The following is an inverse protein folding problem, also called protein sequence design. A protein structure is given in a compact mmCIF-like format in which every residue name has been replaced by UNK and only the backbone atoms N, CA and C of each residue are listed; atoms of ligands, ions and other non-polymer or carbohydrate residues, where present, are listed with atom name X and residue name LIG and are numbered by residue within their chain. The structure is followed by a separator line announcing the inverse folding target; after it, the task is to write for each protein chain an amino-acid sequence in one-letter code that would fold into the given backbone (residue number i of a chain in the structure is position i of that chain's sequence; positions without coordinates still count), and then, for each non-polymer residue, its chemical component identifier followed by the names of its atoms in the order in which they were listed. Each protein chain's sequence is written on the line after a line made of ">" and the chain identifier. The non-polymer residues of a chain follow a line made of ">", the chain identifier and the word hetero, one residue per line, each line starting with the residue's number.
data_IF_337950638474
#
_entry.id   IF_337950638474
#
_cell.length_a   1.000
_cell.length_b   1.000
_cell.length_c   1.000
_cell.angle_alpha   90.00
_cell.angle_beta   90.00
_cell.angle_gamma   90.00
#
_symmetry.space_group_name_H-M   'P 1'
#
loop_
_entity.id
_entity.type
_entity.pdbx_description
1 polymer ?
#
# COMPACT_ATOMS: atom_id res chain seq x y z
N UNK A 1 -5.54 18.91 10.81
CA UNK A 1 -5.61 18.17 9.44
C UNK A 1 -5.88 16.74 10.16
N UNK A 2 -6.87 15.74 9.71
CA UNK A 2 -6.96 14.58 9.93
C UNK A 2 -6.82 13.98 8.73
N UNK A 3 -5.74 12.76 8.88
CA UNK A 3 -5.31 11.95 7.81
C UNK A 3 -5.65 10.35 8.17
N UNK A 4 -6.31 9.60 7.25
CA UNK A 4 -7.11 8.43 7.74
C UNK A 4 -6.11 7.31 6.77
N UNK A 5 -5.89 6.02 7.65
CA UNK A 5 -4.90 5.36 6.79
C UNK A 5 -5.86 4.11 6.71
N UNK A 6 -5.41 2.90 5.80
CA UNK A 6 -6.35 1.78 5.72
C UNK A 6 -5.15 0.86 6.12
N UNK A 7 -4.30 1.07 6.99
CA UNK A 7 -3.67 -0.55 7.60
C UNK A 7 -3.22 0.20 8.85
N UNK A 8 -3.15 -1.22 9.38
CA UNK A 8 -2.68 -1.16 10.91
C UNK A 8 -0.69 -1.65 11.01
N UNK A 9 -0.39 -1.91 10.28
CA UNK A 9 1.36 -1.78 9.60
C UNK A 9 2.20 -0.87 9.98
N UNK A 10 2.77 -0.92 11.10
CA UNK A 10 3.83 0.27 11.35
C UNK A 10 4.37 0.68 10.26
N UNK A 11 5.08 0.05 9.09
CA UNK A 11 6.12 0.67 8.35
C UNK A 11 5.14 1.23 6.88
N UNK A 12 3.81 0.80 6.76
CA UNK A 12 3.01 1.64 6.23
C UNK A 12 2.43 2.73 6.60
N UNK A 13 2.65 2.85 7.79
CA UNK A 13 2.08 4.58 8.78
C UNK A 13 3.00 5.02 8.92
N UNK A 14 4.33 4.77 9.14
CA UNK A 14 5.14 5.79 8.82
C UNK A 14 5.65 6.23 7.39
N UNK A 15 5.39 5.53 6.42
CA UNK A 15 5.79 5.92 5.07
C UNK A 15 4.60 6.69 4.69
N UNK A 16 3.72 6.69 5.12
CA UNK A 16 2.20 8.12 4.54
C UNK A 16 2.68 9.54 5.90
N UNK A 17 3.05 9.13 7.00
CA UNK A 17 3.35 10.03 7.50
C UNK A 17 4.75 10.93 7.25
N UNK A 18 6.18 10.30 6.44
CA UNK A 18 7.10 10.74 6.52
C UNK A 18 6.84 11.74 4.84
N UNK A 19 5.42 10.83 4.04
CA UNK A 19 5.75 11.79 2.91
C UNK A 19 4.31 13.28 2.96
N UNK A 20 3.74 12.41 4.15
CA UNK A 20 3.50 14.29 4.71
C UNK A 20 4.31 15.22 5.28
N UNK A 21 5.01 14.81 6.38
CA UNK A 21 6.06 15.72 6.59
C UNK A 21 7.29 16.31 5.46
N UNK A 22 7.37 15.78 4.49
CA UNK A 22 8.31 15.46 3.41
C UNK A 22 7.61 16.50 2.71
N UNK A 23 6.52 16.47 1.85
CA UNK A 23 5.69 17.32 1.26
C UNK A 23 5.86 18.45 1.93
N UNK A 24 6.31 19.91 1.33
CA UNK A 24 6.19 21.57 1.85
C UNK A 24 5.02 21.81 1.87
N UNK A 25 4.18 21.60 1.54
CA UNK A 25 2.25 22.11 1.43
C UNK A 25 2.21 21.61 2.73
N UNK A 26 2.20 20.63 3.25
CA UNK A 26 1.85 20.32 4.35
C UNK A 26 2.70 20.86 5.52
N UNK A 27 4.10 20.83 5.26
CA UNK A 27 4.96 21.20 6.88
C UNK A 27 4.65 22.01 8.14
N UNK A 28 3.69 23.24 7.87
CA UNK A 28 3.17 23.86 9.28
C UNK A 28 2.13 23.10 9.51
N UNK A 29 1.27 22.20 8.91
CA UNK A 29 0.16 21.90 9.51
C UNK A 29 0.24 20.91 10.51
N UNK A 30 -0.70 21.27 11.59
CA UNK A 30 -0.56 20.00 13.02
C UNK A 30 -1.63 18.48 12.00
N UNK A 31 -0.66 17.78 11.70
CA UNK A 31 -1.53 16.06 11.53
C UNK A 31 -2.03 15.70 12.45
N UNK A 32 -3.20 14.84 12.87
CA UNK A 32 -3.54 13.42 13.54
C UNK A 32 -3.67 12.55 12.29
N UNK A 33 -3.23 11.29 12.70
CA UNK A 33 -3.49 10.27 12.04
C UNK A 33 -4.46 9.55 12.74
N UNK A 34 -5.43 8.76 11.57
CA UNK A 34 -6.01 7.58 12.70
C UNK A 34 -5.85 6.11 11.40
N UNK A 35 -6.10 5.22 12.09
CA UNK A 35 -5.35 3.93 11.47
C UNK A 35 -6.71 2.84 11.33
N UNK A 36 -7.38 2.42 10.65
CA UNK A 36 -8.44 1.25 10.60
C UNK A 36 -7.77 0.33 9.29
N UNK A 37 -8.12 -0.89 9.89
CA UNK A 37 -7.99 -2.14 8.48
C UNK A 37 -9.68 -2.49 8.33
N UNK A 38 -9.88 -2.53 8.02
CA UNK A 38 -11.58 -2.46 7.59
C UNK A 38 -11.60 -3.90 6.54
N UNK A 39 -13.02 -4.41 6.83
CA UNK A 39 -13.52 -5.48 5.63
C UNK A 39 -13.33 -5.36 4.25
N UNK A 40 -12.17 -5.66 3.43
CA UNK A 40 -13.01 -5.66 2.13
C UNK A 40 -13.67 -7.11 1.99
N UNK A 41 -14.81 -6.56 1.18
CA UNK A 41 -15.43 -7.52 0.00
C UNK A 41 -15.19 -7.99 -0.94
N UNK A 42 -14.11 -8.67 -1.38
CA UNK A 42 -13.22 -8.42 -2.42
C UNK A 42 -12.40 -9.61 -2.13
N UNK A 43 -11.66 -10.27 -3.22
CA UNK A 43 -10.66 -11.57 -3.06
C UNK A 43 -9.77 -11.27 -2.46
N UNK A 44 -9.03 -12.51 -1.97
CA UNK A 44 -7.68 -12.18 -0.75
C UNK A 44 -6.64 -11.79 -1.94
N UNK A 45 -6.60 -11.95 -3.40
CA UNK A 45 -5.61 -11.92 -4.52
C UNK A 45 -6.22 -11.51 -5.47
N UNK A 46 -5.66 -9.85 -6.04
CA UNK A 46 -5.80 -9.38 -7.16
C UNK A 46 -5.01 -10.40 -8.31
N UNK A 47 -6.06 -10.16 -9.02
CA UNK A 47 -4.87 -10.69 -10.60
C UNK A 47 -4.54 -9.27 -11.54
N UNK A 48 -4.82 -7.89 -11.14
CA UNK A 48 -4.70 -7.71 -12.18
C UNK A 48 -4.54 -6.00 -11.43
N UNK A 49 -3.67 -4.98 -12.44
CA UNK A 49 -3.80 -3.59 -12.21
C UNK A 49 -4.65 -3.39 -11.34
N UNK A 50 -5.93 -3.11 -12.81
CA UNK A 50 -7.37 -3.10 -12.93
C UNK A 50 -7.84 -3.20 -11.20
N UNK A 51 -7.89 -4.77 -10.74
CA UNK A 51 -8.40 -5.26 -9.77
C UNK A 51 -7.43 -4.48 -8.33
N UNK A 52 -6.53 -4.67 -8.05
CA UNK A 52 -5.82 -3.73 -7.13
C UNK A 52 -6.19 -2.12 -7.10
N UNK A 53 -6.83 -1.52 -8.11
CA UNK A 53 -7.02 0.08 -8.27
C UNK A 53 -8.09 -0.04 -7.48
N UNK A 54 -9.31 -0.75 -7.95
CA UNK A 54 -10.72 -1.49 -7.55
C UNK A 54 -10.69 -1.16 -5.89
N UNK A 55 -9.69 -2.39 -5.64
CA UNK A 55 -9.70 -2.91 -4.17
C UNK A 55 -9.04 -1.59 -3.18
N UNK A 56 -8.40 -0.53 -3.92
CA UNK A 56 -7.90 0.81 -2.77
C UNK A 56 -9.18 1.41 -2.84
N UNK A 57 -10.08 1.81 -3.80
CA UNK A 57 -11.08 2.72 -3.76
C UNK A 57 -11.79 2.32 -2.93
N UNK A 58 -12.19 0.92 -2.96
CA UNK A 58 -13.27 0.04 -1.77
C UNK A 58 -12.76 -0.14 -0.50
N UNK A 59 -11.90 -0.20 -0.40
CA UNK A 59 -11.49 0.21 1.25
C UNK A 59 -11.34 1.46 1.74
N UNK A 60 -11.09 2.14 0.92
CA UNK A 60 -11.09 3.76 1.18
C UNK A 60 -12.37 4.05 1.62
N UNK A 61 -13.66 3.53 0.37
CA UNK A 61 -14.78 4.02 0.75
C UNK A 61 -15.41 3.17 2.11
N UNK A 62 -14.69 1.92 2.35
CA UNK A 62 -14.93 1.22 3.90
C UNK A 62 -14.34 2.25 5.05
N UNK A 63 -13.53 2.67 5.26
CA UNK A 63 -12.20 3.33 5.81
C UNK A 63 -12.92 4.88 6.13
N UNK A 64 -13.93 5.70 5.07
CA UNK A 64 -14.58 6.63 4.91
C UNK A 64 -16.03 6.76 5.65
N UNK A 65 -16.46 5.37 6.00
CA UNK A 65 -17.59 4.67 6.60
C UNK A 65 -17.17 5.02 8.41
N UNK A 66 -15.89 4.44 8.39
CA UNK A 66 -15.40 4.35 9.57
C UNK A 66 -14.68 5.70 10.54
N UNK A 67 -14.24 6.32 9.62
CA UNK A 67 -13.86 7.69 9.99
C UNK A 67 -14.16 8.43 9.35
N UNK A 68 -14.85 9.68 10.11
CA UNK A 68 -15.96 10.41 9.48
C UNK A 68 -14.85 11.72 9.21
N UNK A 69 -15.13 12.73 8.44
CA UNK A 69 -14.55 14.06 8.43
C UNK A 69 -12.72 13.76 8.11
N UNK A 70 -12.27 12.87 7.76
CA UNK A 70 -10.91 12.97 7.67
C UNK A 70 -10.69 14.05 6.28
N UNK A 71 -9.62 14.52 6.37
CA UNK A 71 -9.12 15.78 5.69
C UNK A 71 -8.42 14.50 3.71
N UNK A 72 -8.14 13.57 4.40
CA UNK A 72 -7.37 12.48 3.22
C UNK A 72 -7.66 11.49 4.02
N UNK A 73 -8.01 9.96 2.80
CA UNK A 73 -8.12 8.89 3.41
C UNK A 73 -6.81 8.16 1.82
N UNK A 74 -6.44 7.35 2.48
CA UNK A 74 -5.24 6.85 2.23
C UNK A 74 -4.94 5.30 2.37
N UNK A 75 -5.19 4.57 1.27
CA UNK A 75 -4.87 2.85 1.17
C UNK A 75 -3.70 2.90 0.22
N UNK A 76 -2.30 2.12 1.00
CA UNK A 76 -1.45 1.63 0.05
C UNK A 76 -0.96 0.07 0.28
N UNK A 77 -0.53 -0.41 -0.74
CA UNK A 77 0.01 -2.36 -0.76
C UNK A 77 0.68 -1.87 -1.88
N UNK A 78 1.66 -3.28 -1.31
CA UNK A 78 2.60 -3.39 -2.44
C UNK A 78 2.08 -5.26 -3.33
N UNK A 79 2.49 -4.87 -4.47
CA UNK A 79 1.77 -5.76 -6.06
C UNK A 79 2.69 -6.13 -6.43
N UNK A 80 2.26 -7.53 -7.16
CA UNK A 80 3.55 -7.88 -8.03
C UNK A 80 3.13 -8.29 -9.47
N UNK A 81 3.72 -7.59 -10.33
CA UNK A 81 3.14 -7.60 -11.88
C UNK A 81 4.03 -8.52 -12.66
N UNK A 82 3.52 -9.40 -13.20
CA UNK A 82 4.12 -10.03 -14.62
C UNK A 82 4.37 -9.21 -15.37
N UNK A 83 5.59 -9.23 -16.28
CA UNK A 83 5.51 -8.62 -17.65
C UNK A 83 6.67 -9.58 -18.32
N UNK A 84 5.97 -10.46 -19.41
CA UNK A 84 6.83 -11.26 -20.08
C UNK A 84 7.26 -12.56 -18.77
N UNK A 85 8.30 -13.20 -19.09
CA UNK A 85 8.76 -13.91 -17.95
C UNK A 85 9.07 -13.30 -17.06
N UNK A 86 9.17 -12.23 -16.61
CA UNK A 86 9.90 -11.22 -15.62
C UNK A 86 8.77 -10.75 -14.28
N UNK A 87 8.73 -10.75 -13.21
CA UNK A 87 7.87 -10.11 -11.96
C UNK A 87 8.79 -9.17 -11.35
N UNK A 88 7.59 -8.17 -11.03
CA UNK A 88 8.16 -6.88 -10.46
C UNK A 88 7.68 -6.47 -9.19
N UNK A 89 7.98 -6.21 -8.62
CA UNK A 89 7.02 -5.60 -7.05
C UNK A 89 7.25 -4.25 -7.10
N UNK A 90 5.78 -3.50 -7.07
CA UNK A 90 5.50 -2.48 -7.15
C UNK A 90 4.94 -1.87 -5.98
N UNK A 91 4.60 -0.72 -5.05
CA UNK A 91 3.55 0.02 -4.32
C UNK A 91 2.56 0.63 -4.95
N UNK A 92 1.36 0.28 -4.64
CA UNK A 92 0.66 1.30 -5.10
C UNK A 92 -0.13 2.10 -4.40
N UNK A 93 -0.23 3.00 -4.43
CA UNK A 93 -1.26 4.27 -3.23
C UNK A 93 -2.10 4.74 -3.81
N UNK A 94 -3.83 4.92 -3.18
CA UNK A 94 -4.54 5.46 -3.21
C UNK A 94 -5.05 6.59 -2.23
N UNK A 95 -5.19 7.56 -2.81
CA UNK A 95 -5.60 9.23 -2.21
C UNK A 95 -6.57 9.49 -2.40
N UNK A 96 -7.44 9.87 -1.62
CA UNK A 96 -8.59 10.89 -1.63
C UNK A 96 -8.83 11.72 -1.00
N UNK A 97 -9.46 12.77 -1.25
CA UNK A 97 -9.48 13.53 -0.39
C UNK A 97 -10.79 14.01 0.27
N UNK A 98 -11.41 15.18 1.33
CA UNK A 98 -12.90 15.55 1.46
C UNK A 98 -13.77 15.58 0.14
N UNK A 99 -13.41 15.86 -0.96
CA UNK A 99 -14.50 16.41 -1.97
C UNK A 99 -14.20 15.37 -2.99
N UNK A 100 -13.81 14.37 -2.57
CA UNK A 100 -13.99 12.85 -3.54
C UNK A 100 -13.32 12.89 -4.49
N UNK A 101 -11.85 13.82 -4.50
CA UNK A 101 -11.15 13.92 -5.36
C UNK A 101 -10.30 12.79 -5.51
N UNK A 102 -9.73 11.88 -6.38
CA UNK A 102 -8.60 10.90 -6.07
C UNK A 102 -7.47 10.67 -7.11
N UNK A 103 -6.77 10.35 -6.37
CA UNK A 103 -4.78 9.91 -7.06
C UNK A 103 -4.55 8.62 -6.97
N UNK A 104 -4.56 8.17 -7.73
CA UNK A 104 -2.96 7.12 -7.52
C UNK A 104 -1.93 7.31 -8.03
N UNK A 105 -0.80 6.58 -7.06
CA UNK A 105 0.53 6.97 -7.00
C UNK A 105 1.05 5.18 -7.19
N UNK A 106 2.19 5.52 -8.25
CA UNK A 106 3.22 4.33 -8.28
C UNK A 106 4.34 4.52 -8.05
N UNK A 107 5.02 3.29 -7.08
CA UNK A 107 6.38 3.14 -7.14
C UNK A 107 7.22 3.01 -8.37
N UNK A 108 8.77 2.86 -8.12
CA UNK A 108 9.67 2.04 -9.10
C UNK A 108 9.13 0.90 -9.11
N UNK A 109 9.13 -0.17 -10.21
CA UNK A 109 8.92 -1.23 -10.20
C UNK A 109 10.52 -2.39 -10.21
N UNK A 110 10.50 -2.96 -9.12
CA UNK A 110 11.81 -3.63 -9.13
C UNK A 110 11.73 -5.00 -9.45
N UNK A 111 12.11 -5.86 -10.23
CA UNK A 111 12.68 -7.12 -10.76
C UNK A 111 12.83 -8.10 -9.54
N UNK A 112 12.21 -9.20 -9.32
CA UNK A 112 12.37 -9.72 -8.22
C UNK A 112 13.25 -10.89 -8.77
N UNK A 113 14.14 -11.26 -8.19
CA UNK A 113 14.99 -12.19 -8.11
C UNK A 113 14.22 -13.94 -8.03
N UNK A 114 14.82 -14.71 -9.49
CA UNK A 114 14.06 -15.68 -9.52
C UNK A 114 13.59 -16.97 -8.38
N UNK A 115 15.02 -16.59 -7.24
CA UNK A 115 14.67 -17.47 -6.48
C UNK A 115 13.45 -17.19 -5.39
N UNK A 116 13.55 -15.65 -5.09
CA UNK A 116 12.26 -15.49 -4.63
C UNK A 116 10.64 -15.13 -5.23
N UNK A 117 11.15 -15.45 -6.23
CA UNK A 117 9.57 -15.59 -7.82
C UNK A 117 9.23 -17.22 -7.20
N UNK A 118 10.21 -17.96 -7.39
CA UNK A 118 9.68 -19.42 -6.81
C UNK A 118 9.12 -20.18 -5.51
N UNK A 119 9.56 -18.88 -4.44
CA UNK A 119 9.28 -19.30 -3.08
C UNK A 119 8.32 -18.60 -3.32
N UNK A 120 7.76 -17.58 -4.00
CA UNK A 120 6.33 -16.97 -3.83
C UNK A 120 5.33 -17.69 -4.15
N UNK A 121 5.26 -18.25 -5.99
CA UNK A 121 4.39 -18.76 -6.50
C UNK A 121 3.87 -20.25 -6.29
N UNK A 122 5.64 -20.93 -6.44
CA UNK A 122 5.50 -22.30 -6.01
C UNK A 122 5.44 -22.91 -4.48
N UNK A 123 5.95 -22.04 -3.55
CA UNK A 123 6.19 -22.62 -2.23
C UNK A 123 4.97 -21.56 -1.57
N UNK A 124 4.47 -20.59 -1.90
CA UNK A 124 3.23 -20.09 -1.58
C UNK A 124 3.59 -19.17 -0.08
N UNK A 125 4.78 -18.84 -0.15
CA UNK A 125 6.05 -18.20 1.27
C UNK A 125 5.34 -16.92 1.25
N UNK A 126 4.90 -15.94 1.97
CA UNK A 126 4.71 -14.31 2.21
C UNK A 126 6.15 -13.75 1.92
N UNK A 127 6.08 -12.44 1.14
CA UNK A 127 6.85 -12.11 0.84
C UNK A 127 7.84 -11.29 1.82
N UNK A 128 7.11 -10.83 2.55
CA UNK A 128 7.89 -10.14 3.90
C UNK A 128 8.69 -11.14 5.26
N UNK A 129 8.18 -12.55 4.92
CA UNK A 129 9.53 -13.49 5.68
C UNK A 129 10.48 -13.84 4.85
N UNK A 130 10.29 -13.33 3.21
CA UNK A 130 11.53 -14.03 2.83
C UNK A 130 12.61 -13.11 2.92
N UNK A 131 11.68 -11.70 2.40
CA UNK A 131 12.86 -10.77 2.72
C UNK A 131 13.40 -10.18 4.16
N UNK A 132 12.84 -10.49 5.07
CA UNK A 132 13.35 -10.67 6.75
C UNK A 132 14.69 -11.61 6.36
N UNK A 133 14.26 -13.26 5.93
CA UNK A 133 15.35 -13.87 6.22
C UNK A 133 16.45 -13.67 5.46
N UNK A 134 16.30 -13.25 4.21
CA UNK A 134 17.25 -12.41 3.25
C UNK A 134 18.44 -11.63 3.83
N UNK A 135 17.48 -10.51 4.70
CA UNK A 135 18.06 -9.35 5.44
C UNK A 135 19.01 -9.66 6.58
N UNK A 136 18.57 -10.56 7.20
CA UNK A 136 18.97 -11.82 8.53
C UNK A 136 20.56 -12.71 7.71
N UNK A 137 20.27 -13.01 7.00
CA UNK A 137 21.59 -13.59 6.16
C UNK A 137 22.48 -12.59 5.75
N UNK A 138 22.50 -11.81 5.29
CA UNK A 138 23.22 -10.82 4.47
C UNK A 138 23.32 -11.17 3.27
N UNK A 139 22.31 -11.74 2.58
CA UNK A 139 22.45 -12.07 1.53
C UNK A 139 21.62 -10.73 0.61
N UNK A 140 21.69 -9.67 0.48
CA UNK A 140 20.84 -8.22 0.32
C UNK A 140 22.26 -7.26 0.40
#
# INVERSE_FOLDING_TARGET
>A
MLVAIWSLRKPKLEAVKLAFQDCPYFQWKHIKYEARKTASNVSDTPLSLEEIMLWAKNRVKSLRNEIKNADFYIWLEWWVSKIWEKYFLLWVTYIENTDWVWHYGFSQMIEIPSKIQYELYENKRDLSELINELANKNEI
#
